data_IF_334921988931
#
_entry.id   IF_334921988931
#
_cell.length_a   1.000
_cell.length_b   1.000
_cell.length_c   1.000
_cell.angle_alpha   90.00
_cell.angle_beta   90.00
_cell.angle_gamma   90.00
#
_symmetry.space_group_name_H-M   'P 1'
#
loop_
_entity.id
_entity.type
_entity.pdbx_description
1 polymer ?
#
# COMPACT_ATOMS: atom_id res chain seq x y z
N UNK A 1 29.14 -15.89 32.63
CA UNK A 1 28.09 -14.24 32.57
C UNK A 1 28.27 -13.72 30.95
N UNK A 2 29.33 -13.72 30.24
CA UNK A 2 30.00 -13.69 29.00
C UNK A 2 28.40 -14.68 27.94
N UNK A 3 28.12 -15.66 28.02
CA UNK A 3 27.12 -16.26 27.25
C UNK A 3 25.61 -15.59 27.25
N UNK A 4 25.51 -14.96 28.67
CA UNK A 4 24.32 -14.61 29.34
C UNK A 4 24.23 -12.93 28.32
N UNK A 5 25.01 -11.99 28.64
CA UNK A 5 24.79 -10.39 28.22
C UNK A 5 24.90 -11.26 26.53
N UNK A 6 25.56 -11.94 25.83
CA UNK A 6 25.77 -11.77 24.20
C UNK A 6 24.17 -12.83 23.70
N UNK A 7 23.86 -13.36 24.48
CA UNK A 7 22.27 -13.75 24.22
C UNK A 7 21.69 -13.02 24.13
N UNK A 8 21.36 -12.33 25.42
CA UNK A 8 20.45 -11.13 26.10
C UNK A 8 20.42 -9.69 24.62
N UNK A 9 21.71 -9.34 24.63
CA UNK A 9 22.20 -8.36 23.51
C UNK A 9 22.28 -8.72 22.24
N UNK A 10 21.93 -9.93 21.94
CA UNK A 10 22.35 -10.49 20.43
C UNK A 10 23.51 -10.13 20.06
N UNK A 11 24.63 -9.90 20.32
CA UNK A 11 26.11 -9.37 20.25
C UNK A 11 27.11 -10.59 20.15
N UNK A 12 27.20 -11.02 19.26
CA UNK A 12 28.07 -12.57 19.29
C UNK A 12 29.48 -12.01 18.60
N UNK A 13 30.58 -11.49 19.47
CA UNK A 13 31.20 -11.23 18.58
C UNK A 13 33.04 -11.69 19.09
N UNK A 14 34.07 -12.62 19.11
CA UNK A 14 35.15 -12.76 19.54
C UNK A 14 36.34 -11.82 19.89
N UNK A 15 35.87 -10.59 19.67
CA UNK A 15 36.52 -9.48 20.03
C UNK A 15 36.05 -8.49 21.05
N UNK A 16 35.02 -8.70 21.61
CA UNK A 16 34.47 -8.06 22.53
C UNK A 16 34.67 -8.66 24.11
N UNK A 17 35.29 -7.62 25.05
CA UNK A 17 35.59 -8.45 26.24
C UNK A 17 34.48 -7.29 26.82
N UNK A 18 33.55 -8.16 27.51
CA UNK A 18 32.08 -7.54 27.95
C UNK A 18 32.93 -7.34 29.88
N UNK A 19 32.60 -5.88 30.42
CA UNK A 19 32.81 -5.35 31.58
C UNK A 19 31.59 -6.54 32.53
N UNK A 20 31.39 -6.70 33.67
CA UNK A 20 30.79 -7.98 34.62
C UNK A 20 29.77 -7.27 35.06
N UNK A 21 29.98 -5.86 35.21
CA UNK A 21 28.94 -4.97 35.87
C UNK A 21 27.61 -4.10 34.54
N UNK A 22 26.39 -3.93 35.04
CA UNK A 22 25.76 -3.35 34.58
C UNK A 22 24.79 -2.24 35.37
N UNK A 23 25.06 -0.97 34.79
CA UNK A 23 24.85 0.07 35.85
C UNK A 23 23.22 0.26 35.29
N UNK A 24 22.10 1.11 36.34
CA UNK A 24 21.00 1.75 36.30
C UNK A 24 21.69 2.96 35.97
N UNK A 25 21.05 3.41 35.30
CA UNK A 25 21.24 5.29 34.96
C UNK A 25 20.27 5.89 34.90
N UNK A 26 19.59 7.50 35.48
CA UNK A 26 18.64 8.40 34.57
C UNK A 26 19.39 9.16 33.48
N UNK A 27 18.88 8.25 32.27
CA UNK A 27 19.25 9.02 31.04
C UNK A 27 18.40 9.42 30.30
N UNK A 28 18.43 10.77 29.85
CA UNK A 28 17.14 11.49 29.12
C UNK A 28 15.72 11.64 30.33
N UNK A 29 15.73 11.69 30.86
CA UNK A 29 14.89 11.71 31.83
C UNK A 29 13.91 10.00 31.84
N UNK A 30 14.67 8.57 31.82
CA UNK A 30 14.30 7.56 31.47
C UNK A 30 15.33 6.71 32.75
N UNK A 31 14.98 5.82 33.39
CA UNK A 31 15.52 4.08 33.73
C UNK A 31 16.37 3.80 32.92
N UNK A 32 18.05 3.75 32.76
CA UNK A 32 17.79 3.10 31.42
C UNK A 32 19.06 2.32 31.83
N UNK A 33 19.73 1.16 30.96
CA UNK A 33 20.77 0.07 31.45
C UNK A 33 21.87 0.63 30.55
N UNK A 34 23.04 0.54 31.36
CA UNK A 34 24.34 0.57 30.62
C UNK A 34 25.12 -0.65 30.69
N UNK A 35 25.65 -0.89 29.19
CA UNK A 35 26.35 -2.04 29.54
C UNK A 35 27.64 -1.68 28.77
N UNK A 36 28.92 -2.21 29.37
CA UNK A 36 30.69 -1.61 29.27
C UNK A 36 30.72 -2.73 28.88
N UNK A 37 31.79 -2.68 27.35
CA UNK A 37 32.64 -3.19 26.77
C UNK A 37 34.24 -3.04 26.00
N UNK A 38 35.12 -3.33 26.02
CA UNK A 38 35.85 -3.14 25.34
C UNK A 38 36.15 -4.05 24.19
N UNK A 39 36.59 -3.91 22.78
CA UNK A 39 36.48 -4.29 21.82
C UNK A 39 38.30 -3.99 21.35
N UNK A 40 38.69 -5.18 21.05
CA UNK A 40 40.15 -5.32 20.39
C UNK A 40 40.29 -6.54 19.81
N UNK A 41 41.14 -6.33 18.62
CA UNK A 41 41.59 -7.35 18.10
C UNK A 41 43.04 -6.77 17.05
N UNK A 42 43.51 -8.06 16.72
CA UNK A 42 44.61 -7.73 16.26
C UNK A 42 44.70 -7.10 14.78
N UNK A 43 44.24 -5.95 14.58
CA UNK A 43 44.74 -5.65 13.12
C UNK A 43 45.35 -6.22 12.02
N UNK A 44 45.10 -7.04 10.75
CA UNK A 44 45.85 -7.48 9.65
C UNK A 44 47.02 -6.83 9.02
N UNK A 45 45.79 -5.39 8.59
CA UNK A 45 46.81 -4.74 7.78
C UNK A 45 46.47 -3.14 8.44
N UNK A 46 46.80 -2.35 8.26
CA UNK A 46 46.83 -0.86 8.02
C UNK A 46 45.99 -0.14 7.06
N UNK A 47 44.37 0.51 7.64
CA UNK A 47 43.38 0.72 6.81
C UNK A 47 43.42 1.96 6.00
N UNK A 48 44.98 2.71 6.53
CA UNK A 48 44.94 3.76 5.31
C UNK A 48 45.97 3.88 4.43
N UNK A 49 47.38 3.00 4.74
CA UNK A 49 48.21 2.45 3.43
C UNK A 49 48.36 1.23 3.33
N UNK A 50 48.03 0.26 3.92
CA UNK A 50 47.18 -1.24 3.60
C UNK A 50 48.48 -2.12 3.86
N UNK A 51 49.50 -1.24 4.21
CA UNK A 51 50.93 -2.24 5.27
C UNK A 51 50.36 -3.47 6.00
N UNK A 52 50.47 -4.42 5.75
CA UNK A 52 50.68 -5.70 6.51
C UNK A 52 51.27 -5.73 7.98
N UNK A 53 50.16 -5.94 8.93
CA UNK A 53 50.45 -6.05 10.32
C UNK A 53 51.67 -7.07 10.63
N UNK A 54 53.05 -6.58 10.55
CA UNK A 54 53.75 -7.32 10.93
C UNK A 54 55.34 -6.81 11.54
N UNK A 55 56.46 -6.99 12.14
CA UNK A 55 57.36 -6.52 13.06
C UNK A 55 57.06 -5.33 13.90
N UNK A 56 55.74 -5.44 15.17
CA UNK A 56 55.17 -4.59 15.57
C UNK A 56 55.18 -2.83 14.99
N UNK A 57 54.99 -3.15 13.96
CA UNK A 57 54.40 -1.82 12.46
C UNK A 57 53.44 -1.09 12.91
N UNK A 58 52.08 -2.23 13.54
CA UNK A 58 50.83 -1.70 14.24
C UNK A 58 50.96 -1.75 15.51
N UNK A 59 51.23 -0.50 16.17
CA UNK A 59 50.99 -0.46 17.86
C UNK A 59 49.42 -0.04 18.16
N UNK A 60 49.03 -0.34 19.25
CA UNK A 60 48.26 -0.22 19.73
C UNK A 60 48.21 1.11 20.51
N UNK A 61 47.37 2.31 20.48
CA UNK A 61 47.25 3.80 20.68
C UNK A 61 46.20 4.48 21.35
N UNK A 62 45.74 3.91 22.61
CA UNK A 62 44.54 4.76 23.51
C UNK A 62 43.64 3.82 22.84
N UNK A 63 42.53 4.34 23.27
CA UNK A 63 40.90 3.67 23.41
C UNK A 63 39.81 4.63 22.73
N UNK A 64 39.26 4.61 22.14
CA UNK A 64 37.57 5.88 21.57
C UNK A 64 36.62 4.91 22.10
N UNK A 65 36.23 5.99 22.93
CA UNK A 65 34.96 5.40 23.62
C UNK A 65 33.68 5.45 22.64
N UNK A 66 32.96 4.92 22.30
CA UNK A 66 31.40 5.20 21.52
C UNK A 66 30.32 4.94 22.50
N UNK A 67 28.81 5.64 22.85
CA UNK A 67 27.82 4.85 23.40
C UNK A 67 26.54 4.97 22.29
N UNK A 68 26.77 3.57 21.85
CA UNK A 68 25.59 2.41 21.34
C UNK A 68 24.27 2.63 21.43
N UNK A 69 23.21 2.74 20.79
CA UNK A 69 22.14 2.58 21.51
C UNK A 69 21.61 0.56 20.92
N UNK A 70 20.90 0.12 22.03
CA UNK A 70 20.75 -1.01 21.77
C UNK A 70 19.06 -1.03 21.41
N UNK A 71 18.54 -2.40 21.12
CA UNK A 71 17.36 -2.54 21.83
C UNK A 71 17.05 -2.49 23.22
N UNK A 72 15.79 -2.19 23.48
CA UNK A 72 15.63 -2.13 24.82
C UNK A 72 15.15 -3.44 25.58
N UNK A 73 15.74 -3.64 26.81
CA UNK A 73 15.93 -5.13 27.61
C UNK A 73 14.91 -4.86 28.65
N UNK A 74 14.21 -5.72 28.89
CA UNK A 74 12.84 -5.87 29.88
C UNK A 74 12.31 -4.71 30.10
N UNK A 75 12.02 -4.26 29.14
CA UNK A 75 11.13 -2.61 28.92
C UNK A 75 11.68 -1.18 29.19
N UNK A 76 13.35 -1.52 29.58
CA UNK A 76 14.26 -0.60 29.59
C UNK A 76 15.42 -0.12 28.83
N UNK A 77 15.39 0.93 28.37
CA UNK A 77 16.41 1.91 27.32
C UNK A 77 17.37 0.64 27.54
N UNK A 78 18.13 0.78 26.25
CA UNK A 78 19.58 -0.08 27.20
C UNK A 78 20.75 0.69 25.81
N UNK A 79 21.92 0.96 26.68
CA UNK A 79 23.22 1.97 26.01
C UNK A 79 24.30 0.27 26.16
N UNK A 80 25.07 0.49 25.04
CA UNK A 80 26.68 0.03 25.19
C UNK A 80 27.88 1.30 25.15
N UNK A 81 28.48 1.07 26.02
CA UNK A 81 29.72 2.28 26.26
C UNK A 81 30.70 1.14 25.39
N UNK A 82 31.12 1.26 24.33
CA UNK A 82 32.18 0.46 23.33
C UNK A 82 33.65 1.00 23.41
N UNK A 83 34.31 0.32 24.12
CA UNK A 83 35.76 1.14 23.90
C UNK A 83 36.31 0.42 22.79
N UNK A 84 36.97 1.04 21.98
CA UNK A 84 37.29 0.42 20.50
C UNK A 84 38.57 0.65 20.80
N UNK A 85 39.66 -0.30 20.63
CA UNK A 85 41.26 0.32 20.33
C UNK A 85 41.61 0.83 19.18
N UNK A 86 42.67 1.84 19.66
CA UNK A 86 43.06 2.58 18.30
C UNK A 86 44.61 1.69 18.17
N UNK A 87 44.86 1.89 17.10
CA UNK A 87 46.07 1.33 16.34
C UNK A 87 47.27 3.10 15.88
N UNK A 88 48.21 2.81 15.74
CA UNK A 88 48.90 3.73 15.06
C UNK A 88 50.19 2.71 14.15
N UNK A 89 49.78 3.29 13.29
CA UNK A 89 50.90 2.63 12.02
C UNK A 89 52.24 3.36 12.12
N UNK A 90 53.18 2.91 12.01
CA UNK A 90 54.75 3.51 12.08
C UNK A 90 55.24 3.80 10.45
N UNK A 91 54.57 2.89 9.87
CA UNK A 91 54.90 3.30 8.15
C UNK A 91 54.21 4.49 7.67
N UNK A 92 52.83 4.89 8.17
CA UNK A 92 52.61 6.02 7.58
C UNK A 92 52.13 7.45 8.60
N UNK A 93 52.63 6.98 9.92
CA UNK A 93 52.08 7.50 10.94
C UNK A 93 50.40 7.62 11.33
N UNK A 94 49.79 7.12 10.80
CA UNK A 94 48.50 7.33 10.38
C UNK A 94 47.93 6.59 11.73
N UNK A 95 46.92 7.10 12.29
CA UNK A 95 45.73 6.43 13.41
C UNK A 95 44.55 5.83 13.03
N UNK A 96 44.42 4.48 13.41
CA UNK A 96 42.52 4.21 12.88
C UNK A 96 42.45 3.17 13.77
N UNK A 97 40.93 2.93 13.85
CA UNK A 97 40.23 2.40 15.13
C UNK A 97 39.82 1.13 14.53
N UNK A 98 40.00 0.27 15.32
CA UNK A 98 39.30 -1.47 15.47
C UNK A 98 38.02 -1.50 14.79
N UNK A 99 37.57 -2.46 13.99
CA UNK A 99 36.66 -2.55 12.80
C UNK A 99 35.39 -2.60 13.88
N UNK A 100 34.70 -2.08 14.22
CA UNK A 100 33.15 -2.67 15.16
C UNK A 100 31.95 -2.70 14.13
N UNK A 101 32.18 -3.41 12.26
CA UNK A 101 30.96 -3.00 11.47
C UNK A 101 30.10 -4.13 11.87
N UNK A 102 30.18 -5.15 12.56
CA UNK A 102 29.60 -6.57 12.94
C UNK A 102 28.72 -5.91 13.78
N UNK A 103 28.70 -4.97 14.88
CA UNK A 103 27.82 -4.08 15.98
C UNK A 103 27.36 -2.67 15.46
N UNK A 104 27.87 -2.46 14.50
CA UNK A 104 27.76 -1.02 14.53
C UNK A 104 27.98 -0.25 13.25
N UNK A 105 27.23 -0.01 12.38
CA UNK A 105 27.52 0.63 11.15
C UNK A 105 29.09 1.77 11.55
N UNK A 106 29.59 1.93 10.20
CA UNK A 106 30.91 3.41 10.63
C UNK A 106 29.77 4.59 10.44
N UNK A 107 30.37 5.53 11.33
CA UNK A 107 29.53 6.71 11.52
C UNK A 107 27.93 6.43 11.69
N UNK A 108 27.48 5.33 12.73
CA UNK A 108 26.76 5.08 13.38
C UNK A 108 26.12 4.84 14.74
N UNK A 109 25.86 5.00 15.84
CA UNK A 109 25.44 5.25 16.71
C UNK A 109 24.20 4.34 17.94
N UNK A 110 23.85 3.73 16.60
CA UNK A 110 22.55 2.47 16.92
C UNK A 110 23.25 1.00 16.61
N UNK A 111 22.99 0.17 17.20
CA UNK A 111 23.59 -1.52 16.68
C UNK A 111 22.77 -1.83 15.32
N UNK A 112 23.32 -2.59 14.77
CA UNK A 112 22.84 -3.17 13.88
C UNK A 112 21.59 -4.03 13.78
N UNK A 113 21.51 -4.82 15.19
CA UNK A 113 20.11 -5.31 15.65
C UNK A 113 19.34 -4.40 16.10
N UNK A 114 19.36 -3.18 16.78
CA UNK A 114 18.13 -2.21 16.73
C UNK A 114 17.42 -1.46 15.39
N UNK A 115 19.04 -1.07 14.17
CA UNK A 115 18.69 -1.03 12.91
C UNK A 115 17.66 -2.28 12.39
N UNK A 116 17.47 -3.50 12.71
CA UNK A 116 17.03 -4.64 12.21
C UNK A 116 15.60 -4.53 12.86
N UNK A 117 15.21 -3.96 13.98
CA UNK A 117 14.23 -4.02 15.16
C UNK A 117 13.41 -3.00 14.47
N UNK A 118 13.86 -1.78 13.82
CA UNK A 118 13.38 -0.75 13.66
C UNK A 118 12.69 -0.95 12.05
N UNK A 119 13.42 -1.47 10.86
CA UNK A 119 13.12 -1.90 9.84
C UNK A 119 12.07 -2.70 10.23
N UNK A 120 11.82 -3.99 11.00
CA UNK A 120 10.73 -4.78 11.17
C UNK A 120 9.31 -3.57 11.62
N UNK A 121 9.70 -2.82 12.24
CA UNK A 121 8.49 -1.50 12.66
C UNK A 121 7.76 -1.03 11.75
N UNK A 122 8.58 -0.80 10.55
CA UNK A 122 8.23 0.49 9.70
C UNK A 122 7.50 -0.61 9.00
N UNK A 123 7.93 -1.72 8.60
CA UNK A 123 6.45 -2.20 7.71
C UNK A 123 5.33 -2.63 8.25
N UNK A 124 5.18 -1.85 9.38
CA UNK A 124 3.65 -2.11 10.20
C UNK A 124 2.83 -0.52 10.16
N UNK A 125 1.44 -0.56 10.03
CA UNK A 125 0.76 0.58 9.88
C UNK A 125 1.15 1.44 10.98
N UNK A 126 1.92 1.87 11.55
CA UNK A 126 2.30 2.75 13.16
C UNK A 126 3.25 3.85 12.78
N UNK A 127 2.86 4.96 13.69
CA UNK A 127 3.34 6.17 13.25
C UNK A 127 4.92 6.17 13.28
N UNK A 128 6.21 7.36 12.82
CA UNK A 128 7.34 7.28 13.31
C UNK A 128 7.60 7.50 14.58
N UNK A 129 6.93 8.42 15.13
CA UNK A 129 6.99 8.85 16.60
C UNK A 129 6.80 7.65 17.01
N UNK A 130 6.27 6.64 17.08
CA UNK A 130 5.67 5.84 18.18
C UNK A 130 6.74 4.76 17.57
N UNK A 131 7.57 4.14 16.78
CA UNK A 131 8.58 4.04 16.91
C UNK A 131 10.14 4.37 17.23
N UNK A 132 9.88 5.45 17.04
CA UNK A 132 10.61 6.26 17.69
C UNK A 132 10.89 5.96 18.91
N UNK A 133 10.08 6.10 20.02
CA UNK A 133 9.76 6.31 21.20
C UNK A 133 10.06 5.08 21.63
N UNK A 134 9.48 3.92 21.12
CA UNK A 134 9.88 2.63 21.23
C UNK A 134 10.70 1.82 21.10
N UNK A 135 11.80 2.38 20.45
CA UNK A 135 13.27 1.61 19.62
C UNK A 135 13.96 3.20 20.30
N UNK A 136 13.70 3.94 21.42
CA UNK A 136 14.72 5.00 22.02
C UNK A 136 15.55 5.82 21.09
N UNK A 137 15.27 5.99 19.58
CA UNK A 137 15.94 6.96 18.63
C UNK A 137 14.98 7.96 18.09
N UNK A 138 15.75 8.81 18.05
CA UNK A 138 15.28 10.19 17.38
C UNK A 138 13.82 9.45 15.73
N UNK A 139 13.00 10.72 16.06
CA UNK A 139 12.31 10.24 14.38
C UNK A 139 13.44 10.27 13.44
N UNK A 140 14.06 11.43 13.62
CA UNK A 140 14.91 11.27 11.98
C UNK A 140 15.84 10.26 11.78
N UNK A 141 16.38 9.20 12.72
CA UNK A 141 16.83 7.95 12.90
C UNK A 141 15.92 6.72 12.23
N UNK A 142 14.68 7.12 12.48
CA UNK A 142 13.65 5.79 11.90
C UNK A 142 13.37 6.63 10.31
N UNK A 143 13.19 7.98 10.42
CA UNK A 143 13.10 8.78 8.87
C UNK A 143 14.29 8.02 8.13
N UNK A 144 15.46 8.98 8.45
CA UNK A 144 16.85 7.79 7.42
C UNK A 144 17.06 6.24 7.34
N UNK A 145 16.27 5.83 7.98
CA UNK A 145 16.27 4.08 8.00
C UNK A 145 15.01 3.82 6.95
N UNK A 146 13.99 4.64 6.94
CA UNK A 146 12.75 4.36 5.82
C UNK A 146 12.94 4.22 4.48
N UNK A 147 14.21 6.09 4.64
CA UNK A 147 14.67 6.02 2.99
C UNK A 147 15.24 5.34 2.52
N UNK A 148 16.59 4.79 3.32
CA UNK A 148 17.22 3.91 3.04
C UNK A 148 16.88 2.51 2.41
N UNK A 149 16.10 2.28 3.52
CA UNK A 149 15.45 0.93 2.59
C UNK A 149 14.43 0.77 1.87
N UNK A 150 13.41 2.13 1.77
CA UNK A 150 12.68 2.13 0.59
C UNK A 150 13.27 2.31 -0.92
N UNK A 151 14.28 2.88 -0.96
CA UNK A 151 15.35 3.09 -2.25
C UNK A 151 16.35 1.88 -2.29
N UNK A 152 16.22 0.50 -1.67
CA UNK A 152 16.35 -0.51 -2.31
C UNK A 152 15.22 -1.37 -2.73
N UNK A 153 13.92 -0.98 -2.34
CA UNK A 153 12.84 -1.81 -3.15
C UNK A 153 11.92 -0.93 -3.82
N UNK A 154 12.60 0.22 -4.33
CA UNK A 154 11.99 1.32 -5.02
C UNK A 154 12.15 0.77 -7.03
N UNK A 155 11.85 0.62 -7.99
CA UNK A 155 11.78 -0.10 -8.79
C UNK A 155 12.64 0.73 -10.13
N UNK A 156 13.48 0.74 -10.17
CA UNK A 156 14.73 1.58 -11.39
C UNK A 156 13.99 1.21 -12.58
N UNK A 157 14.59 2.29 -13.67
CA UNK A 157 13.99 2.35 -14.95
C UNK A 157 14.37 1.48 -16.00
N UNK A 158 15.56 0.65 -15.27
CA UNK A 158 16.20 -0.63 -15.98
C UNK A 158 15.60 -1.77 -15.59
N UNK A 159 14.30 -1.94 -15.01
CA UNK A 159 13.80 -3.14 -14.54
C UNK A 159 12.39 -3.18 -15.60
N UNK A 160 12.28 -4.36 -16.27
CA UNK A 160 11.19 -4.36 -16.82
C UNK A 160 9.83 -3.94 -16.43
N UNK A 161 8.34 -3.82 -16.88
CA UNK A 161 7.21 -3.89 -16.12
C UNK A 161 6.44 -4.87 -16.20
N UNK A 162 5.77 -5.58 -15.45
CA UNK A 162 4.68 -6.48 -15.00
C UNK A 162 4.05 -6.50 -16.81
N UNK A 163 3.84 -7.81 -17.25
CA UNK A 163 2.56 -7.96 -18.45
C UNK A 163 1.41 -7.34 -17.98
N UNK A 164 0.66 -7.41 -16.79
CA UNK A 164 -0.61 -7.09 -16.18
C UNK A 164 -0.38 -6.13 -15.32
N UNK A 165 -1.11 -5.27 -15.65
CA UNK A 165 -0.84 -4.51 -14.58
C UNK A 165 -2.49 -3.86 -14.42
N UNK A 166 -2.14 -2.83 -13.43
CA UNK A 166 -3.42 -2.22 -12.87
C UNK A 166 -3.42 -1.15 -12.02
N UNK A 167 -3.98 0.37 -12.72
CA UNK A 167 -3.86 1.52 -12.20
C UNK A 167 -5.26 2.22 -11.24
N UNK A 168 -4.93 2.84 -10.48
CA UNK A 168 -5.77 3.19 -9.54
C UNK A 168 -4.95 4.79 -9.08
N UNK A 169 -6.25 5.64 -8.09
CA UNK A 169 -6.03 6.83 -7.48
C UNK A 169 -5.80 6.58 -6.15
N UNK A 170 -5.19 7.58 -4.96
CA UNK A 170 -5.68 7.71 -3.79
C UNK A 170 -5.31 9.19 -3.76
N UNK A 171 -6.41 9.46 -2.61
CA UNK A 171 -6.22 10.89 -2.29
C UNK A 171 -4.86 11.24 -1.54
N UNK A 172 -3.60 11.95 -1.63
CA UNK A 172 -2.38 11.72 -1.68
C UNK A 172 -2.14 12.79 -0.53
N UNK A 173 -1.31 13.65 -0.25
CA UNK A 173 -0.61 14.80 1.21
C UNK A 173 -1.00 16.00 0.17
N UNK A 174 -0.94 16.87 1.02
CA UNK A 174 -0.87 18.36 0.79
C UNK A 174 0.14 19.52 -0.03
N UNK A 175 1.19 18.32 -0.35
CA UNK A 175 2.46 18.64 -0.71
C UNK A 175 2.56 18.43 -2.08
N UNK A 176 1.73 17.40 -2.75
CA UNK A 176 1.95 16.85 -3.99
C UNK A 176 0.87 17.77 -4.77
N UNK A 177 1.28 18.37 -5.85
CA UNK A 177 1.11 19.23 -6.91
C UNK A 177 -0.41 18.81 -7.51
N UNK A 178 -0.98 17.91 -6.80
CA UNK A 178 -2.48 17.46 -7.10
C UNK A 178 -2.90 16.64 -5.97
N UNK A 179 -3.98 17.15 -5.46
CA UNK A 179 -5.05 16.09 -4.63
C UNK A 179 -4.69 14.94 -5.01
N UNK A 180 -4.44 14.14 -6.00
CA UNK A 180 -4.37 12.69 -5.81
C UNK A 180 -3.42 12.08 -6.42
N UNK A 181 -3.07 10.99 -5.83
CA UNK A 181 -1.53 10.25 -6.33
C UNK A 181 -2.04 9.13 -7.54
N UNK A 182 -1.06 8.99 -8.12
CA UNK A 182 -1.18 7.69 -9.14
C UNK A 182 -1.08 6.30 -8.15
N UNK A 183 -1.37 5.26 -8.70
CA UNK A 183 -0.61 3.79 -8.44
C UNK A 183 -0.86 2.87 -9.05
N UNK A 184 0.40 1.82 -8.77
CA UNK A 184 0.42 0.92 -9.81
C UNK A 184 0.89 -0.25 -9.22
N UNK A 185 -0.20 -1.03 -10.10
CA UNK A 185 0.28 -2.83 -9.46
C UNK A 185 0.20 -3.57 -10.47
N UNK A 186 1.07 -4.88 -10.05
CA UNK A 186 1.20 -5.67 -10.70
C UNK A 186 -0.59 -6.58 -10.59
N UNK A 187 -0.73 -7.00 -11.63
CA UNK A 187 -2.40 -7.83 -11.01
C UNK A 187 -2.38 -9.16 -11.64
N UNK A 188 -0.83 -9.83 -11.35
CA UNK A 188 -0.97 -10.87 -11.56
C UNK A 188 -0.45 -11.82 -10.28
N UNK A 189 0.61 -10.70 -9.25
CA UNK A 189 1.32 -10.78 -8.44
C UNK A 189 0.09 -10.05 -7.23
N UNK A 190 -0.22 -9.17 -7.81
CA UNK A 190 -1.19 -7.93 -6.56
C UNK A 190 -0.11 -7.31 -6.01
N UNK A 191 1.16 -7.55 -6.24
CA UNK A 191 2.43 -6.51 -5.91
C UNK A 191 2.25 -4.72 -6.18
N UNK A 192 2.58 -3.94 -5.38
CA UNK A 192 2.89 -2.83 -5.79
C UNK A 192 4.47 -2.20 -6.52
N UNK A 193 4.06 -1.87 -8.24
CA UNK A 193 4.88 -1.83 -8.84
C UNK A 193 5.42 -0.42 -8.39
N UNK A 194 4.81 0.67 -8.24
CA UNK A 194 5.03 2.19 -7.43
C UNK A 194 4.15 3.46 -7.15
N UNK A 195 4.39 4.07 -6.76
CA UNK A 195 3.52 5.48 -6.55
C UNK A 195 3.81 6.48 -7.06
N UNK A 196 2.86 7.40 -8.37
CA UNK A 196 3.37 8.44 -8.79
C UNK A 196 2.74 9.52 -8.18
N UNK A 197 3.67 10.79 -7.68
CA UNK A 197 3.15 11.92 -7.15
C UNK A 197 1.91 12.35 -7.61
N UNK A 198 1.56 12.68 -9.24
CA UNK A 198 0.38 12.97 -9.56
C UNK A 198 -0.06 12.17 -11.14
N UNK A 199 -1.09 12.09 -11.23
CA UNK A 199 -2.19 11.49 -11.65
C UNK A 199 -2.46 12.52 -13.15
N UNK A 200 -1.53 13.71 -13.61
CA UNK A 200 -1.63 14.22 -14.70
C UNK A 200 -1.16 13.61 -15.75
N UNK A 201 -1.82 13.39 -16.80
CA UNK A 201 -1.44 12.97 -18.30
C UNK A 201 0.03 13.19 -18.50
N UNK A 202 0.42 14.28 -18.34
CA UNK A 202 2.12 15.08 -18.76
C UNK A 202 2.94 14.20 -17.71
N UNK A 203 2.37 14.19 -16.35
CA UNK A 203 3.49 13.58 -15.62
C UNK A 203 3.80 11.91 -15.50
N UNK A 204 2.48 11.37 -15.98
CA UNK A 204 2.34 10.30 -16.02
C UNK A 204 3.22 9.80 -17.13
N UNK A 205 2.92 10.86 -18.30
CA UNK A 205 3.53 10.31 -19.49
C UNK A 205 5.04 9.88 -18.99
N UNK A 206 5.89 11.60 -18.57
CA UNK A 206 7.31 11.73 -18.04
C UNK A 206 7.78 10.36 -17.05
N UNK A 207 6.59 9.95 -16.23
CA UNK A 207 6.81 8.32 -15.58
C UNK A 207 7.35 7.32 -16.07
N UNK A 208 6.14 7.24 -17.30
CA UNK A 208 6.33 5.59 -18.00
C UNK A 208 7.87 6.01 -19.22
N UNK A 209 8.24 7.37 -19.59
CA UNK A 209 9.36 7.26 -20.48
C UNK A 209 10.26 6.69 -19.80
N UNK A 210 10.54 6.81 -18.51
CA UNK A 210 11.84 5.96 -17.62
C UNK A 210 11.87 4.61 -18.49
N UNK A 211 11.13 3.95 -18.66
CA UNK A 211 10.98 2.93 -19.57
C UNK A 211 11.16 2.09 -20.52
N UNK A 212 12.14 1.76 -20.69
CA UNK A 212 12.38 1.29 -22.70
C UNK A 212 11.36 0.84 -23.03
N UNK A 213 11.20 1.24 -24.11
CA UNK A 213 10.12 0.73 -25.63
C UNK A 213 9.88 -0.30 -24.74
N UNK A 214 10.93 -1.72 -25.31
CA UNK A 214 10.33 -2.99 -24.79
C UNK A 214 10.04 -3.03 -24.08
N UNK A 215 10.41 -2.21 -22.47
CA UNK A 215 9.31 -3.33 -21.33
C UNK A 215 8.15 -2.80 -21.39
N UNK A 216 7.63 -1.50 -22.00
CA UNK A 216 6.35 -0.97 -22.29
C UNK A 216 5.49 -1.48 -23.41
N UNK A 217 6.09 -1.90 -24.49
CA UNK A 217 5.59 -3.52 -25.28
C UNK A 217 5.38 -4.47 -24.62
N UNK A 218 5.85 -4.83 -23.79
CA UNK A 218 5.72 -6.29 -23.24
C UNK A 218 4.41 -6.68 -22.08
N UNK A 219 3.82 -5.33 -22.08
CA UNK A 219 2.16 -5.12 -21.08
C UNK A 219 1.23 -5.50 -22.32
N UNK A 220 0.58 -6.72 -21.66
CA UNK A 220 -0.57 -7.22 -22.52
C UNK A 220 -2.00 -6.76 -21.97
N UNK A 221 -2.09 -6.47 -20.52
CA UNK A 221 -3.33 -5.90 -19.72
C UNK A 221 -2.94 -4.98 -19.18
N UNK A 222 -3.91 -3.83 -19.08
CA UNK A 222 -4.17 -2.71 -18.04
C UNK A 222 -5.28 -2.73 -17.32
N UNK A 223 -5.66 -2.62 -16.09
CA UNK A 223 -7.17 -2.79 -15.52
C UNK A 223 -7.11 -1.28 -14.94
N UNK A 224 -8.32 -0.68 -15.61
CA UNK A 224 -8.48 0.81 -15.54
C UNK A 224 -9.62 1.22 -14.58
N UNK A 225 -10.12 2.32 -14.32
CA UNK A 225 -11.30 2.37 -13.99
C UNK A 225 -12.12 3.46 -15.32
N UNK A 226 -13.00 3.61 -14.98
CA UNK A 226 -13.91 4.74 -16.26
C UNK A 226 -13.40 5.77 -16.21
N UNK A 227 -12.38 5.87 -16.92
CA UNK A 227 -11.90 7.55 -17.17
C UNK A 227 -10.92 7.15 -18.33
N UNK A 228 -11.10 8.48 -19.12
CA UNK A 228 -10.76 8.47 -20.35
C UNK A 228 -9.38 9.10 -20.86
N UNK A 229 -9.14 10.04 -19.37
CA UNK A 229 -7.60 10.10 -19.94
C UNK A 229 -6.58 8.92 -20.04
N UNK A 230 -7.11 7.70 -19.30
CA UNK A 230 -5.75 7.04 -18.77
C UNK A 230 -6.51 6.42 -20.08
N UNK A 231 -7.50 5.81 -20.92
CA UNK A 231 -7.43 5.32 -22.06
C UNK A 231 -6.04 5.76 -23.05
N UNK A 232 -6.14 7.02 -22.76
CA UNK A 232 -5.81 7.87 -23.86
C UNK A 232 -4.21 7.86 -23.87
N UNK A 233 -3.65 7.57 -22.55
CA UNK A 233 -2.41 7.35 -21.84
C UNK A 233 -1.78 6.11 -22.48
N UNK A 234 -3.02 5.39 -22.35
CA UNK A 234 -2.41 4.03 -22.34
C UNK A 234 -2.35 3.31 -23.79
N UNK A 235 -2.91 3.81 -24.98
CA UNK A 235 -3.25 4.16 -25.92
C UNK A 235 -1.73 4.32 -26.97
N UNK A 236 -1.00 5.26 -25.72
CA UNK A 236 0.32 6.23 -26.48
C UNK A 236 1.52 5.33 -25.75
N UNK A 237 0.98 5.24 -24.62
CA UNK A 237 2.18 4.54 -23.72
C UNK A 237 2.34 3.10 -24.06
N UNK A 238 1.93 2.09 -23.87
CA UNK A 238 1.63 0.52 -24.01
C UNK A 238 0.35 0.27 -25.27
N UNK A 239 0.94 0.01 -26.09
CA UNK A 239 0.23 0.01 -27.43
C UNK A 239 -0.47 -1.52 -27.65
N UNK A 240 0.76 -2.54 -27.17
CA UNK A 240 0.01 -3.58 -27.30
C UNK A 240 -1.04 -4.11 -26.08
N UNK A 241 -1.12 -3.51 -24.98
CA UNK A 241 -2.08 -3.64 -24.16
C UNK A 241 -3.75 -3.78 -24.12
N UNK A 242 -3.99 -4.48 -23.97
CA UNK A 242 -5.80 -4.92 -23.63
C UNK A 242 -6.46 -3.53 -22.28
N UNK A 243 -6.85 -2.86 -22.87
CA UNK A 243 -7.29 -1.87 -21.80
C UNK A 243 -8.79 -2.63 -21.52
N UNK A 244 -8.91 -2.66 -19.99
CA UNK A 244 -9.79 -3.55 -19.08
C UNK A 244 -10.71 -2.58 -18.26
N UNK A 245 -12.18 -2.91 -18.26
CA UNK A 245 -12.47 -1.47 -17.11
C UNK A 245 -12.84 -2.28 -16.06
N UNK A 246 -12.37 -1.98 -15.03
CA UNK A 246 -12.92 -2.61 -13.43
C UNK A 246 -14.34 -2.77 -13.79
N UNK A 247 -15.29 -4.17 -13.51
CA UNK A 247 -16.57 -4.83 -13.66
C UNK A 247 -17.41 -3.80 -12.05
N UNK A 248 -16.03 -3.38 -11.07
CA UNK A 248 -16.98 -3.05 -10.23
C UNK A 248 -17.25 -1.39 -9.86
N UNK A 249 -16.95 -0.94 -10.95
CA UNK A 249 -17.65 0.82 -11.40
C UNK A 249 -18.22 0.70 -12.37
N UNK A 250 -18.32 0.10 -13.43
CA UNK A 250 -19.51 -0.17 -14.42
C UNK A 250 -20.91 -0.73 -13.23
N UNK A 251 -20.80 -1.59 -12.18
CA UNK A 251 -21.94 -1.92 -11.62
C UNK A 251 -22.04 -0.70 -10.56
N UNK A 252 -21.04 0.20 -10.33
CA UNK A 252 -21.25 1.19 -9.29
C UNK A 252 -22.31 2.64 -9.81
N UNK A 253 -22.00 2.44 -11.22
CA UNK A 253 -22.24 3.27 -11.74
C UNK A 253 -23.74 3.26 -12.06
N UNK A 254 -23.99 2.02 -12.35
CA UNK A 254 -25.69 1.70 -12.66
C UNK A 254 -26.24 1.73 -11.35
N UNK A 255 -26.11 1.53 -10.41
CA UNK A 255 -26.23 1.67 -9.10
C UNK A 255 -26.70 2.79 -8.36
N UNK A 256 -26.14 3.59 -8.76
CA UNK A 256 -25.81 4.82 -8.76
C UNK A 256 -26.81 5.31 -9.04
N UNK A 257 -26.86 5.63 -10.49
CA UNK A 257 -28.23 5.98 -11.06
C UNK A 257 -29.56 5.33 -10.67
N UNK A 258 -29.50 4.26 -10.34
CA UNK A 258 -30.79 3.34 -9.41
C UNK A 258 -31.66 4.30 -8.64
N UNK A 259 -30.55 4.33 -7.46
CA UNK A 259 -31.31 4.65 -6.56
C UNK A 259 -31.22 6.36 -6.93
N UNK A 260 -30.30 7.31 -7.54
CA UNK A 260 -30.98 8.73 -7.90
C UNK A 260 -32.06 8.83 -8.29
N UNK A 261 -32.56 7.83 -9.33
CA UNK A 261 -34.14 7.53 -9.51
C UNK A 261 -35.02 7.08 -8.68
N UNK A 262 -34.64 6.60 -8.50
CA UNK A 262 -35.29 5.90 -6.52
C UNK A 262 -35.44 7.31 -5.76
N UNK A 263 -34.69 7.75 -5.48
CA UNK A 263 -34.44 9.31 -4.63
C UNK A 263 -35.34 10.33 -5.16
N UNK A 264 -35.26 10.26 -6.65
CA UNK A 264 -36.02 11.17 -7.14
C UNK A 264 -37.92 11.13 -7.13
N UNK A 265 -37.92 9.95 -7.73
CA UNK A 265 -39.68 8.86 -7.35
C UNK A 265 -40.25 9.23 -5.51
N UNK A 266 -39.08 8.88 -4.86
CA UNK A 266 -39.34 8.86 -3.73
C UNK A 266 -40.05 10.14 -3.08
N UNK A 267 -39.60 11.49 -3.83
CA UNK A 267 -39.48 12.66 -3.62
C UNK A 267 -40.49 13.49 -3.61
N UNK A 268 -41.33 12.78 -5.09
CA UNK A 268 -42.44 12.95 -5.50
C UNK A 268 -43.55 12.76 -4.52
N UNK A 269 -43.68 11.41 -4.11
CA UNK A 269 -44.75 11.52 -2.93
C UNK A 269 -44.73 11.77 -1.83
N UNK A 270 -43.46 12.39 -1.56
CA UNK A 270 -43.37 13.22 0.36
C UNK A 270 -44.77 13.32 0.79
N UNK A 271 -45.13 14.38 -0.24
CA UNK A 271 -46.56 14.97 -0.06
C UNK A 271 -47.57 14.30 -0.70
N UNK A 272 -47.58 13.84 -1.32
CA UNK A 272 -49.11 13.04 -2.37
C UNK A 272 -49.50 11.24 -1.70
N UNK A 273 -47.97 10.65 -1.82
CA UNK A 273 -48.36 9.46 -0.92
C UNK A 273 -47.12 9.35 0.57
N UNK A 274 -47.63 9.70 1.35
CA UNK A 274 -46.35 9.97 2.48
C UNK A 274 -46.27 7.89 2.98
N UNK A 275 -47.48 6.91 2.93
CA UNK A 275 -47.00 6.01 2.70
C UNK A 275 -46.03 5.02 1.78
N UNK A 276 -45.82 5.19 0.68
CA UNK A 276 -45.39 4.98 -0.39
C UNK A 276 -44.09 5.27 -0.24
N UNK A 277 -44.02 6.75 0.21
CA UNK A 277 -42.70 7.60 0.29
C UNK A 277 -41.40 6.78 1.41
N UNK A 278 -42.19 6.30 2.61
CA UNK A 278 -41.72 5.71 3.85
C UNK A 278 -41.19 4.55 3.53
N UNK A 279 -42.17 3.59 2.69
CA UNK A 279 -41.76 2.39 2.01
C UNK A 279 -40.08 2.71 0.83
N UNK A 280 -40.42 3.40 -0.28
CA UNK A 280 -39.50 3.85 -0.94
C UNK A 280 -37.85 4.46 0.03
N UNK A 281 -38.10 5.00 1.18
CA UNK A 281 -37.31 5.17 1.77
C UNK A 281 -36.31 4.10 2.65
N UNK A 282 -37.64 3.43 3.48
CA UNK A 282 -37.00 2.85 3.68
C UNK A 282 -36.23 0.90 3.13
N UNK A 283 -36.73 0.64 2.02
CA UNK A 283 -36.23 -0.51 1.70
C UNK A 283 -35.22 0.00 0.27
N UNK A 284 -34.54 0.69 0.21
CA UNK A 284 -33.76 1.10 -0.76
C UNK A 284 -32.98 0.19 -0.93
N UNK A 285 -32.01 -0.77 -0.11
CA UNK A 285 -31.59 -1.60 -0.31
C UNK A 285 -32.08 -2.99 -0.65
N UNK A 286 -33.37 -3.19 -0.42
CA UNK A 286 -33.98 -4.32 -1.58
C UNK A 286 -33.69 -3.64 -3.17
N UNK A 287 -34.46 -2.96 -3.35
CA UNK A 287 -34.36 -2.10 -4.66
C UNK A 287 -32.67 -2.63 -5.46
N UNK A 288 -31.82 -2.10 -4.59
CA UNK A 288 -30.41 -1.96 -5.07
C UNK A 288 -29.54 -3.48 -5.27
N UNK A 289 -30.58 -4.59 -4.33
CA UNK A 289 -29.91 -5.98 -4.28
C UNK A 289 -30.03 -6.77 -5.92
N UNK A 290 -29.19 -7.85 -5.84
CA UNK A 290 -29.29 -8.72 -6.69
C UNK A 290 -30.74 -9.36 -6.89
N UNK A 291 -31.60 -9.13 -7.98
CA UNK A 291 -33.06 -9.70 -7.67
C UNK A 291 -33.03 -11.34 -7.69
N UNK A 292 -32.01 -12.35 -8.38
CA UNK A 292 -31.58 -13.32 -7.80
C UNK A 292 -31.37 -13.68 -6.29
N UNK A 293 -31.25 -12.75 -5.74
CA UNK A 293 -31.10 -12.77 -4.11
C UNK A 293 -32.14 -12.78 -3.39
N UNK A 294 -33.03 -12.15 -3.50
CA UNK A 294 -34.41 -11.66 -2.69
C UNK A 294 -34.70 -12.55 -3.23
N UNK A 295 -34.99 -13.17 -1.44
CA UNK A 295 -36.05 -14.05 -1.09
C UNK A 295 -37.70 -14.16 -1.02
N UNK A 296 -38.31 -15.29 -2.34
CA UNK A 296 -39.39 -15.39 -2.70
C UNK A 296 -40.13 -16.06 -2.24
N UNK A 297 -39.87 -17.04 -1.44
CA UNK A 297 -40.60 -17.84 -0.34
C UNK A 297 -40.70 -18.05 0.76
N UNK A 298 -39.93 -17.43 1.24
CA UNK A 298 -40.16 -16.70 3.07
C UNK A 298 -41.03 -15.59 3.33
N UNK A 299 -42.14 -15.52 3.69
CA UNK A 299 -43.14 -14.60 4.09
C UNK A 299 -42.50 -14.08 5.53
N UNK A 300 -42.65 -12.91 5.62
CA UNK A 300 -42.41 -12.28 6.88
C UNK A 300 -43.17 -11.17 7.04
N UNK A 301 -43.18 -10.76 8.65
CA UNK A 301 -43.68 -9.34 8.77
C UNK A 301 -42.82 -8.23 8.93
N UNK A 302 -43.05 -7.78 7.77
CA UNK A 302 -41.92 -6.63 7.28
C UNK A 302 -42.61 -5.20 7.70
N UNK A 303 -41.62 -4.12 8.22
CA UNK A 303 -42.55 -2.51 8.57
C UNK A 303 -42.75 -1.78 7.20
N UNK A 304 -43.89 -1.48 7.75
CA UNK A 304 -44.90 -0.35 6.68
C UNK A 304 -45.45 -1.45 5.92
N UNK A 305 -46.15 -2.44 6.34
CA UNK A 305 -46.54 -3.42 5.56
C UNK A 305 -47.68 -4.51 6.94
N UNK A 306 -48.58 -4.11 6.46
CA UNK A 306 -49.77 -4.53 7.33
C UNK A 306 -50.22 -6.71 6.82
N UNK A 307 -49.53 -7.14 5.80
CA UNK A 307 -49.67 -8.19 5.59
C UNK A 307 -48.36 -8.71 5.05
N UNK A 308 -48.15 -10.74 5.66
CA UNK A 308 -46.93 -10.76 5.30
C UNK A 308 -46.42 -10.49 3.87
N UNK A 309 -45.03 -10.53 3.70
CA UNK A 309 -44.47 -9.87 2.10
C UNK A 309 -43.45 -11.17 2.35
N UNK A 310 -42.81 -11.36 1.30
CA UNK A 310 -41.76 -11.66 1.18
C UNK A 310 -40.69 -10.62 0.66
N UNK A 311 -39.62 -10.70 0.57
CA UNK A 311 -38.30 -9.88 -0.06
C UNK A 311 -38.79 -9.09 -1.05
N UNK A 312 -39.12 -10.06 -2.48
CA UNK A 312 -39.12 -9.56 -3.55
C UNK A 312 -40.41 -9.28 -3.81
N UNK A 313 -41.76 -9.67 -3.23
CA UNK A 313 -42.99 -8.68 -3.23
C UNK A 313 -42.79 -7.41 -2.54
N UNK A 314 -41.90 -7.27 -1.49
CA UNK A 314 -41.95 -6.16 -1.46
C UNK A 314 -41.37 -4.63 -2.85
N UNK A 315 -40.38 -4.90 -3.27
CA UNK A 315 -39.57 -4.58 -4.26
C UNK A 315 -40.54 -4.60 -5.49
N UNK A 316 -41.85 -5.56 -5.78
CA UNK A 316 -42.73 -5.79 -6.79
C UNK A 316 -43.92 -4.73 -6.37
N UNK A 317 -44.61 -4.79 -5.13
CA UNK A 317 -45.14 -3.73 -5.12
C UNK A 317 -44.61 -2.42 -5.15
N UNK A 318 -43.09 -2.05 -5.03
CA UNK A 318 -42.85 -0.84 -5.39
C UNK A 318 -42.73 -0.35 -6.65
N UNK A 319 -42.21 -0.98 -7.32
CA UNK A 319 -42.36 -1.10 -8.91
C UNK A 319 -43.11 -0.97 -9.59
N UNK A 320 -44.33 -1.57 -9.40
CA UNK A 320 -45.82 -1.55 -9.91
C UNK A 320 -46.76 0.24 -9.77
N UNK A 321 -46.25 0.27 -8.35
CA UNK A 321 -46.61 1.53 -7.94
C UNK A 321 -45.57 2.79 -8.49
N UNK A 322 -44.67 2.44 -9.26
CA UNK A 322 -43.40 3.18 -10.04
C UNK A 322 -42.75 2.95 -11.12
N UNK A 323 -44.01 3.11 -12.61
CA UNK A 323 -43.29 2.88 -13.57
C UNK A 323 -42.38 3.02 -14.38
N UNK A 324 -41.81 4.25 -14.53
CA UNK A 324 -40.53 4.53 -14.59
C UNK A 324 -39.03 4.54 -13.41
N UNK A 325 -39.45 4.02 -12.02
CA UNK A 325 -38.47 2.88 -11.30
C UNK A 325 -38.51 2.04 -11.78
N UNK A 326 -39.10 0.88 -12.43
CA UNK A 326 -39.20 -0.11 -12.90
C UNK A 326 -38.54 -0.28 -14.08
N UNK A 327 -38.86 0.55 -15.24
CA UNK A 327 -38.00 0.29 -16.35
C UNK A 327 -36.63 0.58 -16.02
N UNK A 328 -35.56 1.36 -15.24
CA UNK A 328 -34.53 1.82 -14.60
C UNK A 328 -33.56 0.52 -13.94
N UNK A 329 -35.14 -0.18 -12.95
CA UNK A 329 -34.79 -1.20 -12.16
C UNK A 329 -34.29 -2.44 -13.39
N UNK A 330 -35.48 -2.82 -14.05
CA UNK A 330 -35.53 -3.88 -14.97
C UNK A 330 -33.86 -3.87 -16.05
N UNK A 331 -33.52 -2.40 -16.53
CA UNK A 331 -32.44 -2.65 -17.57
C UNK A 331 -31.03 -2.03 -16.60
N UNK A 332 -30.94 -1.63 -15.09
CA UNK A 332 -29.95 -1.77 -14.58
C UNK A 332 -29.51 -3.52 -13.96
N UNK A 333 -30.40 -3.91 -13.84
CA UNK A 333 -30.16 -5.66 -13.30
C UNK A 333 -29.97 -6.51 -14.49
N UNK A 334 -30.66 -6.33 -15.58
CA UNK A 334 -30.33 -7.27 -16.51
C UNK A 334 -28.64 -7.10 -17.02
N UNK A 335 -28.31 -5.62 -17.16
CA UNK A 335 -26.68 -5.13 -17.10
C UNK A 335 -26.09 -5.79 -16.28
N UNK A 336 -26.34 -5.47 -15.10
CA UNK A 336 -25.69 -6.27 -14.22
C UNK A 336 -25.02 -7.65 -14.20
N UNK A 337 -26.53 -8.58 -14.36
CA UNK A 337 -26.55 -10.30 -14.77
C UNK A 337 -25.19 -10.44 -15.86
N UNK A 338 -25.78 -9.46 -17.22
CA UNK A 338 -24.56 -9.89 -17.90
C UNK A 338 -23.05 -9.33 -17.53
N UNK A 339 -22.74 -8.53 -17.11
CA UNK A 339 -21.49 -8.21 -16.06
C UNK A 339 -20.77 -8.92 -15.14
N UNK A 340 -21.82 -9.99 -14.72
CA UNK A 340 -21.33 -10.70 -13.83
C UNK A 340 -21.34 -12.52 -14.35
N UNK A 341 -22.21 -12.52 -15.49
CA UNK A 341 -21.98 -13.70 -16.39
C UNK A 341 -20.64 -13.41 -18.02
N UNK A 342 -20.23 -12.44 -17.45
CA UNK A 342 -19.09 -12.52 -18.69
C UNK A 342 -19.57 -11.81 -19.64
N UNK A 343 -20.72 -12.11 -19.95
CA UNK A 343 -21.75 -12.48 -21.20
C UNK A 343 -21.63 -10.77 -22.50
N UNK A 344 -20.73 -10.55 -23.11
CA UNK A 344 -20.54 -9.11 -23.44
C UNK A 344 -21.66 -9.14 -24.64
N UNK A 345 -22.11 -9.98 -25.61
CA UNK A 345 -22.83 -10.24 -26.44
C UNK A 345 -24.15 -9.70 -25.93
N UNK A 346 -24.74 -10.36 -25.04
CA UNK A 346 -26.17 -9.98 -24.31
C UNK A 346 -25.78 -8.49 -23.99
N UNK A 347 -25.02 -8.22 -23.19
CA UNK A 347 -24.57 -6.94 -22.62
C UNK A 347 -24.80 -5.65 -23.53
N UNK A 348 -24.10 -5.75 -24.81
CA UNK A 348 -24.54 -4.48 -26.11
C UNK A 348 -25.60 -4.67 -26.15
N UNK A 349 -26.57 -6.42 -26.44
CA UNK A 349 -27.99 -6.24 -26.91
C UNK A 349 -28.58 -5.26 -26.19
N UNK A 350 -28.29 -5.76 -24.44
CA UNK A 350 -29.57 -4.72 -23.35
C UNK A 350 -29.00 -3.47 -23.62
N UNK A 351 -27.76 -2.75 -23.88
CA UNK A 351 -27.49 -1.65 -24.00
C UNK A 351 -28.63 -1.08 -25.59
N UNK A 352 -28.30 -1.73 -26.24
CA UNK A 352 -28.73 -0.74 -27.27
C UNK A 352 -30.77 -1.20 -27.32
N UNK A 353 -31.19 -1.90 -26.93
CA UNK A 353 -32.57 -2.11 -26.73
C UNK A 353 -33.03 -1.06 -25.75
N UNK A 354 -31.71 -0.95 -24.52
CA UNK A 354 -32.31 0.59 -23.47
C UNK A 354 -32.44 1.57 -24.29
N UNK A 355 -31.69 1.62 -24.58
CA UNK A 355 -31.81 3.49 -25.86
C UNK A 355 -33.11 3.72 -26.08
N UNK A 356 -33.79 2.90 -26.51
CA UNK A 356 -35.26 2.98 -27.18
C UNK A 356 -35.97 2.84 -26.09
N UNK A 357 -36.06 2.48 -24.77
CA UNK A 357 -36.58 2.99 -23.38
C UNK A 357 -37.16 4.51 -23.10
N UNK A 358 -38.27 4.51 -22.71
CA UNK A 358 -38.41 5.57 -21.64
C UNK A 358 -37.50 5.41 -20.17
N UNK A 359 -36.27 5.78 -21.01
CA UNK A 359 -35.63 5.96 -19.18
C UNK A 359 -35.76 7.06 -18.59
N UNK A 360 -35.18 7.13 -17.18
CA UNK A 360 -34.12 8.62 -16.49
C UNK A 360 -33.12 8.91 -17.09
N UNK A 361 -33.66 10.27 -17.42
CA UNK A 361 -32.12 11.44 -17.90
C UNK A 361 -30.82 10.83 -17.21
N UNK A 362 -30.56 10.21 -15.92
CA UNK A 362 -30.10 10.12 -15.66
C UNK A 362 -28.81 8.63 -15.57
N UNK A 363 -29.50 7.76 -15.97
CA UNK A 363 -29.15 5.97 -16.65
C UNK A 363 -29.11 6.34 -18.41
N UNK A 364 -29.84 7.37 -19.02
CA UNK A 364 -29.47 7.40 -20.37
C UNK A 364 -27.78 7.79 -20.38
N UNK A 365 -27.83 9.05 -19.22
CA UNK A 365 -26.10 9.33 -19.57
C UNK A 365 -25.54 8.22 -18.99
N UNK A 366 -25.76 7.34 -18.35
CA UNK A 366 -24.97 6.40 -18.10
C UNK A 366 -24.60 5.19 -19.12
N UNK A 367 -25.77 4.92 -20.15
CA UNK A 367 -25.45 4.09 -21.04
C UNK A 367 -24.92 4.87 -21.90
N UNK A 368 -25.02 5.95 -22.25
CA UNK A 368 -24.36 6.68 -23.30
C UNK A 368 -22.66 6.66 -23.33
N UNK A 369 -22.49 6.92 -22.21
CA UNK A 369 -20.61 6.35 -21.57
C UNK A 369 -20.26 5.03 -21.90
N UNK A 370 -21.53 4.00 -21.21
CA UNK A 370 -20.93 2.73 -21.50
C UNK A 370 -21.02 2.31 -22.69
N UNK A 371 -21.57 3.09 -23.82
CA UNK A 371 -21.31 2.92 -25.17
C UNK A 371 -19.82 2.88 -26.15
N UNK A 372 -19.60 4.28 -25.25
CA UNK A 372 -18.17 4.66 -25.33
C UNK A 372 -17.12 3.82 -24.69
N UNK A 373 -17.06 2.89 -23.96
CA UNK A 373 -16.48 1.98 -23.28
C UNK A 373 -16.70 0.48 -23.71
N UNK A 374 -17.58 -0.05 -24.79
CA UNK A 374 -17.88 -0.95 -25.26
C UNK A 374 -16.84 -2.22 -25.86
N UNK A 375 -16.14 -1.57 -26.31
CA UNK A 375 -14.73 -2.50 -26.78
C UNK A 375 -13.73 -2.60 -25.35
N UNK A 376 -13.61 -1.98 -24.71
CA UNK A 376 -13.10 -2.28 -23.13
C UNK A 376 -13.99 -2.85 -22.58
N UNK A 377 -15.31 -3.22 -22.64
CA UNK A 377 -16.27 -3.75 -21.68
C UNK A 377 -15.60 -5.31 -22.25
N UNK A 378 -15.83 -5.14 -23.39
CA UNK A 378 -15.31 -6.30 -24.15
C UNK A 378 -14.18 -7.17 -23.41
N UNK A 379 -13.31 -6.58 -23.61
CA UNK A 379 -11.65 -7.10 -22.99
C UNK A 379 -12.08 -7.18 -21.30
N UNK A 380 -13.04 -6.93 -20.34
CA UNK A 380 -13.40 -7.15 -19.17
C UNK A 380 -14.12 -8.52 -19.11
N UNK A 381 -15.00 -9.11 -20.17
CA UNK A 381 -15.81 -10.35 -20.55
C UNK A 381 -14.50 -11.36 -20.49
N UNK A 382 -14.08 -10.68 -21.83
CA UNK A 382 -12.57 -12.22 -22.14
C UNK A 382 -11.64 -12.25 -20.98
N UNK A 383 -10.93 -11.17 -20.16
CA UNK A 383 -10.38 -11.35 -19.24
C UNK A 383 -10.95 -11.51 -17.57
N UNK A 384 -11.63 -12.62 -17.18
CA UNK A 384 -12.46 -12.33 -15.87
C UNK A 384 -11.40 -12.34 -14.67
N UNK A 385 -10.21 -12.76 -14.21
CA UNK A 385 -9.40 -12.98 -13.76
C UNK A 385 -8.48 -11.13 -13.63
N UNK A 386 -8.98 -10.42 -14.46
CA UNK A 386 -8.11 -8.88 -14.52
C UNK A 386 -9.22 -8.07 -14.01
N UNK A 387 -8.17 -7.66 -12.53
CA UNK A 387 -9.79 -6.74 -11.63
C UNK A 387 -8.65 -5.71 -11.24
N UNK A 388 -9.24 -4.68 -10.51
CA UNK A 388 -8.41 -3.90 -9.60
C UNK A 388 -8.66 -4.16 -8.49
N UNK A 389 -9.30 -5.43 -7.88
CA UNK A 389 -9.58 -5.28 -6.09
C UNK A 389 -8.07 -5.85 -5.84
N UNK A 390 -7.00 -6.33 -6.52
CA UNK A 390 -5.72 -5.90 -5.82
C UNK A 390 -5.04 -4.24 -5.02
N UNK A 391 -5.76 -3.39 -5.98
CA UNK A 391 -5.45 -2.06 -5.87
C UNK A 391 -6.24 -1.83 -4.47
N UNK A 392 -7.32 -1.94 -4.25
CA UNK A 392 -8.69 -1.63 -3.37
C UNK A 392 -8.10 -1.91 -2.04
N UNK A 393 -7.16 -3.27 -1.86
CA UNK A 393 -6.61 -3.61 -0.95
C UNK A 393 -5.13 -3.14 -0.24
N UNK A 394 -4.76 -2.52 -1.42
CA UNK A 394 -3.17 -1.35 -1.05
C UNK A 394 -3.90 -0.44 -0.42
N UNK A 395 -5.13 0.69 -1.17
CA UNK A 395 -5.91 1.61 -0.80
C UNK A 395 -6.31 1.34 0.70
N UNK A 396 -6.86 0.52 1.12
CA UNK A 396 -7.02 0.55 2.59
C UNK A 396 -5.89 0.85 3.28
N UNK A 397 -4.98 -0.49 3.45
CA UNK A 397 -3.67 -0.17 4.11
C UNK A 397 -3.21 1.44 3.76
N UNK A 398 -2.88 2.65 2.81
CA UNK A 398 -2.57 3.75 2.31
C UNK A 398 -3.37 4.31 3.44
N UNK A 399 -4.98 3.97 3.51
CA UNK A 399 -5.76 5.10 4.52
C UNK A 399 -5.56 4.64 5.82
N UNK A 400 -5.50 3.53 6.41
CA UNK A 400 -4.84 3.00 7.59
C UNK A 400 -3.56 3.89 7.95
N UNK A 401 -2.80 3.57 7.12
CA UNK A 401 -1.31 4.13 7.52
C UNK A 401 -0.99 5.92 7.78
N UNK A 402 -2.26 6.82 7.14
CA UNK A 402 -2.67 8.27 7.02
C UNK A 402 -2.96 8.53 8.40
N UNK A 403 -3.80 7.77 8.65
CA UNK A 403 -4.95 7.91 10.12
C UNK A 403 -4.28 7.51 11.36
N UNK A 404 -3.36 6.37 10.92
CA UNK A 404 -2.37 6.02 12.39
C UNK A 404 -0.94 6.99 12.21
N UNK A 405 -0.62 7.89 11.19
CA UNK A 405 0.54 8.44 11.30
C UNK A 405 -0.08 10.05 11.81
N UNK A 406 -1.19 9.91 11.68
CA UNK A 406 -2.30 11.68 11.83
C UNK A 406 -2.28 12.53 10.80
N UNK A 407 -1.56 11.97 9.54
CA UNK A 407 -1.20 12.55 8.21
C UNK A 407 0.02 12.14 7.99
N UNK A 408 0.74 12.89 6.84
CA UNK A 408 2.11 13.59 6.38
C UNK A 408 1.90 14.57 5.52
N UNK A 409 2.92 15.31 5.79
CA UNK A 409 3.63 16.77 4.99
C UNK A 409 3.97 16.42 4.11
N UNK A 410 5.48 15.30 3.76
CA UNK A 410 5.88 15.50 2.96
C UNK A 410 5.72 14.19 2.26
N UNK A 411 5.30 14.34 0.48
CA UNK A 411 5.12 13.26 -0.10
C UNK A 411 5.97 12.02 -0.34
N UNK A 412 7.29 12.78 -0.67
CA UNK A 412 8.23 11.22 -0.49
C UNK A 412 8.21 10.35 0.13
N UNK A 413 8.08 11.26 1.39
CA UNK A 413 8.47 10.53 2.90
C UNK A 413 7.08 9.26 2.78
N UNK A 414 5.69 9.85 2.50
CA UNK A 414 4.63 8.93 2.31
C UNK A 414 4.98 7.79 1.71
N UNK A 415 5.29 8.47 0.49
CA UNK A 415 5.90 7.15 -0.74
C UNK A 415 6.72 6.01 -0.04
N UNK A 416 7.58 6.68 0.42
CA UNK A 416 8.24 5.47 0.77
C UNK A 416 7.79 4.96 2.10
N UNK A 417 6.71 4.77 2.69
CA UNK A 417 6.03 4.30 3.96
C UNK A 417 5.08 4.11 3.23
N UNK A 418 4.24 4.06 2.27
CA UNK A 418 3.72 2.95 1.02
C UNK A 418 4.77 2.02 0.83
N UNK A 419 5.46 2.20 0.02
CA UNK A 419 6.79 1.59 -0.58
C UNK A 419 6.86 -0.08 0.80
N UNK A 420 7.29 0.43 2.00
CA UNK A 420 7.55 -0.52 3.33
C UNK A 420 6.47 -1.39 3.19
N UNK A 421 5.22 -0.62 3.67
CA UNK A 421 4.23 -1.34 4.65
C UNK A 421 3.74 -2.14 3.14
N UNK A 422 3.81 -2.43 1.91
CA UNK A 422 3.02 -3.45 0.73
C UNK A 422 4.15 -3.90 0.00
N UNK A 423 5.44 -3.79 0.11
CA UNK A 423 6.42 -4.44 -0.46
C UNK A 423 6.98 -5.65 0.23
N UNK A 424 7.32 -5.42 1.41
CA UNK A 424 8.02 -6.05 2.76
C UNK A 424 7.31 -7.37 2.96
N UNK A 425 5.53 -7.07 2.72
CA UNK A 425 4.67 -8.23 3.04
C UNK A 425 4.22 -8.63 1.88
N UNK A 426 5.13 -8.31 0.92
CA UNK A 426 4.06 -9.44 -0.34
C UNK A 426 4.90 -10.79 -0.78
N UNK A 427 4.20 -12.17 -0.86
CA UNK A 427 4.41 -13.23 -0.82
C UNK A 427 5.73 -13.46 -1.16
N UNK A 428 6.72 -14.14 -0.41
CA UNK A 428 7.81 -14.34 -0.15
C UNK A 428 8.32 -14.86 -1.56
N UNK A 429 9.12 -13.80 -2.42
CA UNK A 429 10.06 -14.34 -3.20
C UNK A 429 11.12 -15.35 -2.38
N UNK A 430 11.58 -16.64 -3.27
CA UNK A 430 12.11 -17.53 -2.62
C UNK A 430 13.40 -16.72 -3.36
N UNK A 431 13.83 -16.09 -2.84
CA UNK A 431 15.74 -15.58 -3.16
C UNK A 431 16.15 -13.93 -2.31
N UNK A 432 15.15 -13.29 -1.84
CA UNK A 432 14.98 -11.93 -1.23
C UNK A 432 15.29 -11.78 0.51
N UNK A 433 15.10 -13.22 0.88
CA UNK A 433 15.75 -13.52 2.13
C UNK A 433 16.89 -13.28 2.32
N UNK A 434 17.82 -13.92 1.52
CA UNK A 434 18.89 -13.71 1.67
C UNK A 434 19.85 -12.40 1.92
N UNK A 435 19.75 -11.32 1.14
CA UNK A 435 20.20 -10.16 1.28
C UNK A 435 19.35 -9.30 2.62
N UNK A 436 18.34 -9.40 3.21
CA UNK A 436 18.58 -8.34 4.17
C UNK A 436 18.34 -9.47 5.50
N UNK A 437 19.11 -10.27 5.87
CA UNK A 437 19.57 -11.29 7.45
C UNK A 437 20.99 -11.29 7.39
N UNK A 438 21.73 -11.36 6.34
CA UNK A 438 23.30 -10.94 5.81
C UNK A 438 23.92 -9.90 6.60
#
# INVERSE_FOLDING_TARGET
MNNILEATLQIKDKNIIWDNTVQEKIFKKRKSLFYSATYTHKPEFCTVCGCVSQNNNIVKNGTKTSRITLCSVSGLPAYLNLRKQRFLCRECGSSFTADTSRIVEKHCHISKRLKNEIKSKISETVSETYIAKETNVSVHTVRRIIDDTARLLTIKPLHDLPEHLCFDEFKSVKSSDSNMSFIICDSTTHKLVDVVRDRKSYSLKKYFHRFEPKSRLKVKTISIDMYLPYIQLIKEMFPNAKIIIDPFHIVQALNRELNRTRVRVMNKHRYKDPKLYRKLKHYWKLILKNPNELQNYKYNRYKLFESFMTAQGIVDYILENNPSLKHDYEVVHSLRECIQDRDYIEFKKTIEAATQLNLSPGLKRVLKTLITYLPYIQNTCEHPTRTNGPIEGINNKIKVLKRNAYGFRNYYHFRNRIILITKMFGPKQKGIKQQLVA
#
